data_IF_628956163506
#
_entry.id   IF_628956163506
#
_cell.length_a   1.000
_cell.length_b   1.000
_cell.length_c   1.000
_cell.angle_alpha   90.00
_cell.angle_beta   90.00
_cell.angle_gamma   90.00
#
_symmetry.space_group_name_H-M   'P 1'
#
loop_
_entity.id
_entity.type
_entity.pdbx_description
1 polymer ?
#
# COMPACT_ATOMS: atom_id res chain seq x y z
N UNK A 1 -31.67 -41.03 -11.12
CA UNK A 1 -30.81 -40.13 -10.11
C UNK A 1 -29.19 -40.43 -11.00
N UNK A 2 -28.92 -38.63 -10.99
CA UNK A 2 -28.95 -37.76 -10.43
C UNK A 2 -29.38 -36.49 -11.43
N UNK A 3 -30.44 -35.93 -11.19
CA UNK A 3 -30.51 -34.40 -11.95
C UNK A 3 -29.62 -33.55 -10.20
N UNK A 4 -28.22 -33.51 -10.95
CA UNK A 4 -27.72 -32.18 -10.27
C UNK A 4 -28.12 -30.78 -10.99
N UNK A 5 -29.40 -29.97 -10.22
CA UNK A 5 -29.33 -28.81 -10.49
C UNK A 5 -28.92 -28.04 -11.81
N UNK A 6 -29.32 -27.99 -12.79
CA UNK A 6 -29.27 -26.53 -13.17
C UNK A 6 -30.09 -25.63 -12.87
N UNK A 7 -29.21 -24.82 -11.37
CA UNK A 7 -29.63 -23.41 -11.45
C UNK A 7 -30.13 -22.74 -12.60
N UNK A 8 -31.18 -22.08 -12.32
CA UNK A 8 -32.40 -21.63 -13.04
C UNK A 8 -31.48 -20.65 -13.16
N UNK A 9 -31.13 -20.14 -14.32
CA UNK A 9 -30.64 -19.02 -14.51
C UNK A 9 -31.82 -17.90 -14.98
N UNK A 10 -32.05 -17.11 -14.39
CA UNK A 10 -32.90 -15.84 -14.26
C UNK A 10 -32.32 -14.95 -15.16
N UNK A 11 -32.94 -15.03 -16.69
CA UNK A 11 -32.84 -14.62 -17.84
C UNK A 11 -32.97 -12.72 -17.41
N UNK A 12 -33.68 -12.50 -16.44
CA UNK A 12 -34.19 -11.34 -16.09
C UNK A 12 -33.56 -10.86 -14.82
N UNK A 13 -32.68 -11.64 -14.32
CA UNK A 13 -32.05 -11.17 -12.85
C UNK A 13 -30.87 -9.55 -13.27
N UNK A 14 -31.20 -9.00 -11.90
CA UNK A 14 -30.37 -7.71 -11.87
C UNK A 14 -29.31 -8.42 -11.22
N UNK A 15 -27.99 -8.10 -11.57
CA UNK A 15 -26.66 -8.16 -11.47
C UNK A 15 -25.84 -7.22 -10.94
N UNK A 16 -25.72 -6.86 -9.95
CA UNK A 16 -24.69 -5.76 -9.30
C UNK A 16 -22.92 -6.65 -8.91
N UNK A 17 -22.20 -5.87 -10.28
CA UNK A 17 -20.78 -6.14 -9.55
C UNK A 17 -20.86 -4.91 -8.26
N UNK A 18 -19.95 -5.37 -6.97
CA UNK A 18 -19.64 -3.77 -6.30
C UNK A 18 -18.30 -4.45 -4.93
N UNK A 19 -17.99 -3.23 -4.27
CA UNK A 19 -17.08 -3.76 -3.53
C UNK A 19 -17.83 -2.98 -2.06
N UNK A 20 -16.82 -3.62 -0.78
CA UNK A 20 -17.84 -3.22 0.21
C UNK A 20 -17.92 -1.92 0.75
N UNK A 21 -16.58 -1.62 0.72
CA UNK A 21 -15.78 0.29 0.86
C UNK A 21 -16.35 1.04 0.04
N UNK A 22 -17.97 0.95 -0.74
CA UNK A 22 -17.92 2.30 -1.58
C UNK A 22 -19.70 2.67 -1.46
N UNK A 23 -19.53 3.49 -1.40
CA UNK A 23 -21.01 4.79 -0.88
C UNK A 23 -22.04 4.39 -2.44
N UNK A 24 -21.47 4.68 -3.53
CA UNK A 24 -22.29 4.21 -4.55
C UNK A 24 -22.98 3.18 -4.91
N UNK A 25 -21.90 1.90 -4.46
CA UNK A 25 -22.54 0.58 -4.44
C UNK A 25 -24.01 0.66 -3.73
N UNK A 26 -23.55 1.18 -1.98
CA UNK A 26 -24.90 1.13 -1.13
C UNK A 26 -26.00 1.89 -1.94
N UNK A 27 -25.89 3.38 -2.15
CA UNK A 27 -26.65 3.74 -2.88
C UNK A 27 -27.97 2.62 -3.78
N UNK A 28 -26.99 2.36 -4.57
CA UNK A 28 -27.68 1.45 -5.93
C UNK A 28 -28.36 0.50 -5.37
N UNK A 29 -27.97 -0.09 -4.59
CA UNK A 29 -28.29 -1.04 -3.57
C UNK A 29 -29.74 -0.98 -2.78
N UNK A 30 -29.78 0.03 -2.14
CA UNK A 30 -30.74 0.68 -1.59
C UNK A 30 -32.05 1.16 -2.15
N UNK A 31 -31.23 1.59 -3.60
CA UNK A 31 -32.41 2.30 -4.58
C UNK A 31 -33.31 1.17 -4.60
N UNK A 32 -32.31 -0.49 -5.77
CA UNK A 32 -32.97 -1.06 -6.35
C UNK A 32 -34.09 -1.92 -4.93
N UNK A 33 -33.46 -1.98 -3.60
CA UNK A 33 -34.84 -2.32 -2.58
C UNK A 33 -35.65 -1.79 -1.95
N UNK A 34 -35.42 -0.55 -2.03
CA UNK A 34 -37.06 0.48 -2.56
C UNK A 34 -37.79 0.86 -3.70
N UNK A 35 -37.24 -0.18 -4.61
CA UNK A 35 -38.57 -0.59 -6.05
C UNK A 35 -38.75 -1.97 -6.04
N UNK A 36 -38.07 -2.55 -4.63
CA UNK A 36 -38.53 -3.95 -4.14
C UNK A 36 -37.91 -4.95 -5.50
N UNK A 37 -37.04 -4.70 -6.18
CA UNK A 37 -36.23 -5.08 -6.85
C UNK A 37 -35.26 -6.23 -6.36
N UNK A 38 -35.36 -7.70 -6.54
CA UNK A 38 -34.24 -8.34 -6.52
C UNK A 38 -33.20 -8.34 -7.55
N UNK A 39 -31.67 -8.22 -6.73
CA UNK A 39 -30.92 -8.28 -7.17
C UNK A 39 -29.74 -9.60 -6.55
N UNK A 40 -28.88 -10.37 -7.66
CA UNK A 40 -27.96 -10.75 -7.32
C UNK A 40 -26.17 -9.82 -7.15
N UNK A 41 -24.97 -10.06 -6.25
CA UNK A 41 -24.73 -9.15 -5.73
C UNK A 41 -23.45 -9.80 -5.80
N UNK A 42 -22.11 -9.63 -7.24
CA UNK A 42 -21.19 -9.99 -7.10
C UNK A 42 -19.99 -9.11 -6.49
N UNK A 43 -19.66 -9.41 -5.02
CA UNK A 43 -18.54 -8.67 -4.52
C UNK A 43 -17.42 -8.89 -4.54
N UNK A 44 -16.90 -7.47 -5.38
CA UNK A 44 -15.24 -7.95 -6.03
C UNK A 44 -14.32 -8.40 -4.87
N UNK A 45 -14.66 -7.61 -3.12
CA UNK A 45 -13.03 -7.86 -2.70
C UNK A 45 -13.68 -9.65 -1.96
N UNK A 46 -14.85 -10.21 -1.89
CA UNK A 46 -15.08 -11.50 -2.05
C UNK A 46 -14.46 -12.38 -3.28
N UNK A 47 -14.82 -11.70 -4.60
CA UNK A 47 -14.88 -12.87 -5.17
C UNK A 47 -13.82 -12.30 -6.69
N UNK A 48 -12.23 -11.47 -5.76
CA UNK A 48 -11.47 -10.68 -6.95
C UNK A 48 -11.57 -11.11 -8.52
N UNK A 49 -11.31 -12.44 -8.42
CA UNK A 49 -11.26 -12.83 -9.88
C UNK A 49 -12.46 -12.26 -10.78
N UNK A 50 -13.47 -12.31 -10.39
CA UNK A 50 -14.47 -11.39 -10.97
C UNK A 50 -14.79 -10.28 -11.79
N UNK A 51 -13.48 -9.69 -11.19
CA UNK A 51 -13.37 -8.25 -11.78
C UNK A 51 -12.70 -7.95 -13.18
N UNK A 52 -11.97 -9.08 -13.68
CA UNK A 52 -11.41 -9.50 -14.89
C UNK A 52 -13.21 -9.54 -16.02
N UNK A 53 -13.94 -10.70 -15.36
CA UNK A 53 -15.11 -10.67 -16.07
C UNK A 53 -15.66 -9.26 -16.13
N UNK A 54 -16.06 -8.51 -14.87
CA UNK A 54 -16.42 -6.95 -15.06
C UNK A 54 -16.00 -6.01 -15.95
N UNK A 55 -14.43 -6.18 -16.31
CA UNK A 55 -13.97 -5.25 -17.02
C UNK A 55 -14.37 -5.39 -18.35
N UNK A 56 -14.02 -6.74 -18.75
CA UNK A 56 -14.30 -7.10 -19.89
C UNK A 56 -15.54 -6.96 -20.42
N UNK A 57 -16.55 -7.03 -19.66
CA UNK A 57 -17.99 -6.97 -20.04
C UNK A 57 -18.73 -5.40 -20.21
N UNK A 58 -18.18 -4.55 -19.51
CA UNK A 58 -18.82 -3.40 -19.13
C UNK A 58 -17.22 -2.28 -19.81
N UNK A 59 -16.17 -2.61 -20.02
CA UNK A 59 -15.59 -2.03 -20.19
C UNK A 59 -14.77 -0.49 -18.96
N UNK A 60 -15.25 -0.88 -18.00
CA UNK A 60 -15.31 0.19 -16.43
C UNK A 60 -14.13 -0.36 -15.91
N UNK A 61 -13.69 0.33 -15.01
CA UNK A 61 -13.16 0.05 -13.89
C UNK A 61 -13.56 0.42 -12.47
N UNK A 62 -14.57 1.07 -12.64
CA UNK A 62 -15.43 1.94 -11.32
C UNK A 62 -16.15 0.47 -11.22
N UNK A 63 -16.46 0.84 -9.59
CA UNK A 63 -17.88 0.00 -9.26
C UNK A 63 -18.94 1.41 -9.04
N UNK A 64 -20.45 0.72 -8.74
CA UNK A 64 -21.20 -0.56 -9.41
C UNK A 64 -21.13 -0.55 -10.21
N UNK A 65 -21.48 -1.67 -11.15
CA UNK A 65 -22.08 -1.64 -12.43
C UNK A 65 -22.95 -2.75 -12.64
N UNK A 66 -23.87 -2.53 -13.46
CA UNK A 66 -25.22 -3.19 -13.13
C UNK A 66 -25.56 -3.77 -14.61
N UNK A 67 -25.87 -4.95 -14.52
CA UNK A 67 -26.78 -5.99 -15.64
C UNK A 67 -28.06 -6.11 -15.20
N UNK A 68 -28.56 -6.43 -16.40
CA UNK A 68 -29.77 -6.74 -16.37
C UNK A 68 -30.08 -8.22 -17.16
N UNK A 69 -29.86 -9.29 -16.98
CA UNK A 69 -29.88 -10.52 -17.94
C UNK A 69 -28.22 -10.08 -18.49
N UNK A 70 -28.38 -10.42 -19.89
CA UNK A 70 -26.89 -10.04 -21.00
C UNK A 70 -26.71 -8.63 -21.05
N UNK A 71 -28.28 -7.45 -20.74
CA UNK A 71 -27.98 -6.19 -21.07
C UNK A 71 -27.20 -5.43 -20.09
N UNK A 72 -25.95 -4.64 -20.42
CA UNK A 72 -25.25 -3.50 -19.70
C UNK A 72 -26.31 -2.86 -18.94
N UNK A 73 -26.30 -2.16 -18.08
CA UNK A 73 -26.98 -1.32 -17.62
C UNK A 73 -26.54 0.28 -17.65
N UNK A 74 -24.76 0.36 -16.98
CA UNK A 74 -24.71 0.89 -16.52
C UNK A 74 -24.00 1.25 -15.05
N UNK A 75 -23.31 2.28 -14.40
CA UNK A 75 -23.29 2.61 -13.15
C UNK A 75 -24.10 2.86 -12.34
N UNK A 76 -23.95 3.76 -11.48
CA UNK A 76 -25.03 4.18 -9.89
C UNK A 76 -26.04 5.45 -10.87
N UNK A 77 -25.48 6.29 -11.07
CA UNK A 77 -26.30 7.50 -12.21
C UNK A 77 -26.49 6.56 -13.05
N UNK A 78 -26.54 6.03 -13.77
CA UNK A 78 -27.22 5.85 -15.18
C UNK A 78 -28.89 4.73 -14.59
N UNK A 79 -28.23 3.69 -13.39
CA UNK A 79 -29.89 3.48 -12.64
C UNK A 79 -30.38 4.31 -12.33
N UNK A 80 -30.09 5.35 -11.60
CA UNK A 80 -30.41 6.73 -11.26
C UNK A 80 -31.53 7.32 -12.16
N UNK A 81 -31.08 7.60 -13.47
CA UNK A 81 -31.38 8.18 -14.34
C UNK A 81 -32.45 6.92 -15.31
N UNK A 82 -32.34 5.90 -15.10
CA UNK A 82 -33.53 4.39 -15.34
C UNK A 82 -35.06 4.47 -14.64
N UNK A 83 -34.74 4.81 -13.06
CA UNK A 83 -35.82 4.72 -12.09
C UNK A 83 -36.28 5.99 -12.04
N UNK A 84 -35.63 7.11 -12.57
CA UNK A 84 -36.20 8.55 -12.58
C UNK A 84 -36.52 9.22 -11.39
N UNK A 85 -36.83 10.71 -11.25
CA UNK A 85 -37.50 11.23 -9.49
C UNK A 85 -38.66 10.55 -9.20
N UNK A 86 -39.31 9.97 -9.68
CA UNK A 86 -40.67 9.28 -9.50
C UNK A 86 -40.43 8.46 -9.19
N UNK A 87 -39.95 7.69 -9.09
CA UNK A 87 -39.43 5.57 -8.74
C UNK A 87 -40.43 5.28 -9.76
N UNK A 88 -40.19 5.68 -10.83
CA UNK A 88 -41.42 5.21 -11.82
C UNK A 88 -40.38 3.76 -12.48
N UNK A 89 -40.79 2.58 -12.49
CA UNK A 89 -39.96 1.24 -12.81
C UNK A 89 -39.96 0.88 -14.26
N UNK A 90 -41.31 1.31 -15.31
CA UNK A 90 -41.39 1.13 -16.51
C UNK A 90 -40.99 1.10 -17.25
N UNK A 91 -39.23 1.78 -17.42
CA UNK A 91 -37.97 1.74 -18.25
C UNK A 91 -37.42 0.67 -17.93
N UNK A 92 -37.15 -0.02 -16.61
CA UNK A 92 -37.03 -1.12 -15.93
C UNK A 92 -37.38 -2.64 -16.33
N UNK A 93 -38.32 -2.08 -16.11
CA UNK A 93 -39.56 -3.49 -15.89
C UNK A 93 -39.69 -4.11 -17.43
N UNK A 94 -39.64 -2.98 -18.46
CA UNK A 94 -39.49 -3.11 -19.74
C UNK A 94 -38.65 -4.12 -19.87
N UNK A 95 -36.95 -4.03 -19.58
CA UNK A 95 -35.76 -4.44 -19.87
C UNK A 95 -35.92 -5.60 -19.19
N UNK A 96 -36.61 -5.84 -18.09
CA UNK A 96 -36.43 -7.00 -17.24
C UNK A 96 -37.22 -8.13 -18.06
N UNK A 97 -38.68 -7.48 -18.60
CA UNK A 97 -39.06 -8.56 -19.42
C UNK A 97 -38.90 -9.25 -20.72
N UNK A 98 -38.14 -7.91 -21.30
CA UNK A 98 -37.20 -8.24 -23.06
C UNK A 98 -36.36 -9.00 -22.45
N UNK A 99 -35.51 -9.16 -21.37
CA UNK A 99 -34.29 -10.09 -21.46
C UNK A 99 -35.42 -11.58 -21.06
N UNK A 100 -36.56 -11.47 -20.10
CA UNK A 100 -36.87 -13.12 -19.74
C UNK A 100 -37.42 -13.44 -20.84
N UNK A 101 -37.28 -13.12 -22.32
CA UNK A 101 -38.40 -13.41 -23.96
C UNK A 101 -36.69 -13.91 -24.53
N UNK A 102 -35.87 -13.58 -24.38
CA UNK A 102 -34.77 -13.99 -24.78
C UNK A 102 -34.50 -14.84 -24.86
N UNK A 103 -34.08 -15.57 -26.33
CA UNK A 103 -33.30 -17.02 -26.36
C UNK A 103 -31.98 -17.77 -25.30
N UNK A 104 -31.22 -16.54 -25.73
CA UNK A 104 -30.39 -16.93 -24.86
C UNK A 104 -30.31 -17.39 -23.28
N UNK A 105 -28.93 -17.42 -22.75
CA UNK A 105 -29.20 -17.72 -21.57
C UNK A 105 -28.00 -16.70 -20.90
N UNK A 106 -27.89 -16.60 -19.75
CA UNK A 106 -27.19 -15.91 -18.70
C UNK A 106 -25.99 -15.92 -18.89
N UNK A 107 -25.10 -14.83 -19.35
CA UNK A 107 -23.06 -15.08 -19.21
C UNK A 107 -23.74 -15.27 -18.01
N UNK A 108 -22.27 -16.92 -17.99
CA UNK A 108 -21.60 -17.20 -17.04
C UNK A 108 -20.87 -16.34 -15.92
N UNK A 109 -20.29 -15.44 -16.72
CA UNK A 109 -19.68 -14.21 -16.53
C UNK A 109 -20.18 -13.63 -15.19
N UNK A 110 -21.84 -13.29 -15.44
CA UNK A 110 -22.62 -12.52 -14.17
C UNK A 110 -22.90 -13.99 -13.19
N UNK A 111 -22.74 -14.79 -12.83
CA UNK A 111 -22.91 -15.69 -11.61
C UNK A 111 -21.54 -15.63 -11.31
N UNK A 112 -21.46 -16.40 -9.71
CA UNK A 112 -20.48 -16.84 -9.15
C UNK A 112 -20.33 -17.67 -9.48
N UNK A 113 -20.94 -18.88 -9.94
CA UNK A 113 -21.23 -20.31 -9.87
C UNK A 113 -20.46 -21.04 -8.77
N UNK A 114 -19.20 -22.01 -8.90
CA UNK A 114 -18.71 -22.56 -7.53
C UNK A 114 -17.74 -22.51 -6.74
N UNK A 115 -17.23 -20.80 -7.24
CA UNK A 115 -16.05 -20.14 -6.95
C UNK A 115 -16.71 -20.08 -4.99
N UNK A 116 -15.62 -19.81 -4.47
CA UNK A 116 -15.36 -20.26 -3.16
C UNK A 116 -15.13 -18.23 -2.81
N UNK A 117 -15.63 -17.77 -1.70
CA UNK A 117 -15.40 -16.41 -1.36
C UNK A 117 -13.96 -16.31 -0.95
N UNK A 118 -13.04 -15.45 -1.12
CA UNK A 118 -11.52 -15.65 -0.48
C UNK A 118 -11.99 -14.83 1.03
N UNK A 119 -10.87 -14.56 1.74
CA UNK A 119 -10.95 -14.30 3.12
C UNK A 119 -10.87 -12.54 2.83
N UNK A 120 -11.45 -11.91 3.54
CA UNK A 120 -11.74 -10.33 3.41
C UNK A 120 -10.32 -10.03 3.64
N UNK A 121 -9.50 -9.03 3.41
CA UNK A 121 -8.38 -8.57 3.94
C UNK A 121 -8.68 -8.38 5.61
N UNK A 122 -7.49 -8.59 6.45
CA UNK A 122 -7.56 -8.65 7.90
C UNK A 122 -6.47 -7.94 8.62
N UNK A 123 -7.22 -6.57 8.68
CA UNK A 123 -5.73 -5.18 8.89
C UNK A 123 -4.96 -5.88 10.33
N UNK A 124 -5.92 -7.01 11.01
CA UNK A 124 -5.08 -7.21 12.62
C UNK A 124 -3.82 -8.55 12.06
N UNK A 125 -3.92 -9.18 10.96
CA UNK A 125 -2.71 -9.98 10.74
C UNK A 125 -1.75 -9.01 10.19
N UNK A 126 -1.91 -7.76 9.89
CA UNK A 126 -0.38 -6.78 9.29
C UNK A 126 0.28 -6.68 10.29
N UNK A 127 0.60 -6.47 11.77
CA UNK A 127 0.63 -6.28 12.80
C UNK A 127 0.97 -7.85 13.06
N UNK A 128 0.94 -8.72 12.91
CA UNK A 128 1.39 -10.43 13.54
C UNK A 128 3.14 -10.22 13.28
N UNK A 129 3.38 -10.14 14.67
CA UNK A 129 5.13 -10.09 15.08
C UNK A 129 5.83 -11.40 14.33
N UNK A 130 6.97 -10.98 14.30
CA UNK A 130 8.08 -12.40 13.85
C UNK A 130 8.65 -13.09 14.90
N UNK A 131 8.70 -14.21 14.60
CA UNK A 131 9.60 -14.59 15.85
C UNK A 131 10.53 -14.39 16.60
N UNK A 132 11.69 -13.65 15.88
CA UNK A 132 12.27 -13.20 16.23
C UNK A 132 12.27 -11.90 17.39
N UNK A 133 10.83 -11.41 16.72
CA UNK A 133 10.75 -9.73 17.54
C UNK A 133 10.65 -10.55 19.25
N UNK A 134 10.41 -11.62 19.66
CA UNK A 134 10.28 -11.39 20.97
C UNK A 134 11.85 -12.28 21.92
N UNK A 135 12.06 -11.22 22.50
CA UNK A 135 13.20 -10.79 23.12
C UNK A 135 12.96 -11.53 24.96
N UNK A 136 13.78 -12.43 25.20
CA UNK A 136 13.51 -13.05 26.53
C UNK A 136 14.63 -12.64 27.44
N UNK A 137 14.81 -11.35 28.11
CA UNK A 137 15.77 -10.96 29.31
C UNK A 137 15.14 -11.40 30.97
N UNK A 138 15.98 -11.56 31.32
CA UNK A 138 16.01 -12.27 32.79
C UNK A 138 14.58 -12.61 32.84
N UNK A 139 14.23 -13.66 32.42
CA UNK A 139 12.73 -15.00 32.22
C UNK A 139 11.73 -13.81 31.87
N UNK A 140 11.81 -12.73 31.11
CA UNK A 140 10.41 -12.16 31.20
C UNK A 140 10.77 -11.93 28.91
N UNK A 141 9.56 -12.28 29.03
CA UNK A 141 9.40 -11.87 27.40
C UNK A 141 9.15 -10.10 26.88
N UNK A 142 9.98 -9.71 26.07
CA UNK A 142 9.25 -8.24 25.70
C UNK A 142 9.36 -8.28 24.12
N UNK A 143 8.06 -7.72 23.50
CA UNK A 143 7.91 -7.57 22.47
C UNK A 143 8.67 -6.77 21.47
N UNK A 144 9.42 -6.26 20.31
CA UNK A 144 10.02 -5.55 20.07
C UNK A 144 9.61 -4.12 20.42
N UNK A 145 7.82 -3.73 20.18
CA UNK A 145 7.16 -2.65 20.75
C UNK A 145 7.25 -2.35 22.02
N UNK A 146 7.79 -3.07 22.90
CA UNK A 146 7.42 -3.01 24.52
C UNK A 146 8.99 -2.22 24.76
N UNK A 147 9.85 -2.68 23.86
CA UNK A 147 11.58 -2.35 24.20
C UNK A 147 11.63 -1.09 23.88
N UNK A 148 11.18 -0.50 22.28
CA UNK A 148 11.30 0.36 21.83
C UNK A 148 10.69 1.21 22.47
N UNK A 149 9.24 1.29 22.86
CA UNK A 149 8.07 2.30 23.72
C UNK A 149 9.06 2.83 24.40
N UNK A 150 9.63 1.56 25.72
CA UNK A 150 10.66 2.06 26.43
C UNK A 150 11.78 2.84 26.35
N UNK A 151 12.52 2.56 24.95
CA UNK A 151 13.78 3.50 25.01
C UNK A 151 13.77 4.76 24.54
N UNK A 152 12.25 4.90 24.21
CA UNK A 152 11.97 6.18 23.83
C UNK A 152 11.79 7.07 25.25
N UNK A 153 11.24 6.47 25.84
CA UNK A 153 10.66 6.95 27.08
C UNK A 153 10.98 7.37 27.90
N UNK A 154 12.32 6.32 28.57
CA UNK A 154 12.95 6.25 29.87
C UNK A 154 14.49 7.21 28.99
N UNK A 155 14.84 6.52 27.80
CA UNK A 155 16.15 7.17 27.67
C UNK A 155 16.37 9.07 27.17
N UNK A 156 17.65 9.49 28.08
CA UNK A 156 17.77 10.88 28.07
C UNK A 156 18.02 11.50 26.40
N UNK A 157 16.96 11.40 25.48
CA UNK A 157 17.40 11.77 24.23
C UNK A 157 17.70 13.30 24.38
N UNK A 158 18.95 13.57 23.74
CA UNK A 158 19.19 15.57 23.64
C UNK A 158 20.19 15.51 22.48
N UNK A 159 20.36 16.52 22.17
CA UNK A 159 21.37 17.00 20.92
C UNK A 159 22.68 17.45 22.16
N UNK A 160 23.97 16.88 21.73
CA UNK A 160 24.95 16.68 22.63
C UNK A 160 26.24 17.14 21.26
N UNK A 161 27.18 17.89 22.03
CA UNK A 161 28.23 18.77 21.38
C UNK A 161 29.71 17.89 22.01
N UNK A 162 30.54 17.51 20.98
CA UNK A 162 32.20 16.77 21.50
C UNK A 162 32.49 17.37 20.67
N UNK A 163 33.75 18.29 21.01
CA UNK A 163 34.52 18.91 20.32
C UNK A 163 33.57 19.73 19.47
N UNK A 164 34.01 19.86 18.19
CA UNK A 164 33.55 21.05 17.23
C UNK A 164 32.36 20.36 16.93
N UNK A 165 32.04 19.01 16.88
CA UNK A 165 30.87 18.49 16.36
C UNK A 165 29.32 18.25 17.12
N UNK A 166 28.66 18.99 16.32
CA UNK A 166 27.01 18.14 17.22
C UNK A 166 26.54 17.41 16.59
N UNK A 167 26.35 16.10 17.37
CA UNK A 167 25.46 15.15 17.36
C UNK A 167 23.82 15.26 17.72
N UNK A 168 22.77 15.49 17.04
CA UNK A 168 21.70 15.87 16.81
C UNK A 168 20.96 14.14 17.94
N UNK A 169 20.09 14.25 18.39
CA UNK A 169 19.25 13.10 19.16
C UNK A 169 19.77 12.16 19.73
N UNK A 170 20.47 12.39 20.56
CA UNK A 170 21.48 11.07 20.91
C UNK A 170 20.99 11.07 22.65
N UNK A 171 22.02 9.38 22.76
CA UNK A 171 21.98 9.96 24.46
C UNK A 171 23.38 8.83 24.84
N UNK A 172 23.57 8.60 26.22
CA UNK A 172 24.45 8.44 26.51
C UNK A 172 24.76 6.90 27.25
N UNK A 173 25.56 6.23 26.28
CA UNK A 173 25.73 4.46 27.19
C UNK A 173 25.94 4.43 28.25
N UNK A 174 26.65 5.10 29.44
CA UNK A 174 26.60 5.15 30.45
C UNK A 174 25.40 5.42 31.47
N UNK A 175 24.51 6.54 30.85
CA UNK A 175 23.14 6.39 31.39
C UNK A 175 22.42 5.90 30.70
N UNK A 176 21.97 5.20 29.68
CA UNK A 176 21.69 3.73 29.12
C UNK A 176 21.54 2.78 29.67
N UNK A 177 22.46 2.13 30.55
CA UNK A 177 23.34 1.22 31.01
C UNK A 177 22.58 1.29 32.61
N UNK A 178 22.32 2.27 33.47
CA UNK A 178 21.42 2.73 34.42
C UNK A 178 20.20 2.30 34.48
N UNK A 179 19.42 2.97 32.95
CA UNK A 179 18.52 2.68 32.84
C UNK A 179 18.16 1.39 32.63
N UNK A 180 19.36 0.36 31.88
CA UNK A 180 18.84 -1.06 31.42
C UNK A 180 19.00 -1.91 32.90
N UNK A 181 19.51 -1.68 33.84
CA UNK A 181 18.95 -2.24 35.24
C UNK A 181 18.20 -2.29 36.06
N UNK A 182 17.89 -1.06 35.57
CA UNK A 182 16.36 -0.22 36.19
C UNK A 182 15.61 -1.27 35.91
N UNK A 183 15.27 -1.58 34.58
CA UNK A 183 13.81 -1.81 34.00
C UNK A 183 14.14 -3.07 33.41
N UNK A 184 14.92 -3.80 33.61
CA UNK A 184 15.39 -5.59 33.18
C UNK A 184 15.58 -6.44 34.61
N UNK A 185 15.53 -5.58 35.44
CA UNK A 185 15.78 -5.76 37.04
C UNK A 185 17.32 -6.34 37.05
N UNK A 186 18.51 -6.12 36.82
CA UNK A 186 19.49 -6.61 36.48
C UNK A 186 20.93 -5.99 37.61
N UNK A 187 21.74 -6.30 38.31
CA UNK A 187 22.36 -5.80 39.14
C UNK A 187 23.49 -5.42 38.66
N UNK A 188 24.15 -6.39 37.50
CA UNK A 188 25.44 -6.03 37.52
C UNK A 188 25.72 -5.12 36.22
N UNK A 189 26.41 -3.94 36.36
CA UNK A 189 26.94 -2.96 34.89
C UNK A 189 26.88 -4.47 33.66
N UNK A 190 27.76 -5.58 33.80
CA UNK A 190 28.06 -5.81 32.62
C UNK A 190 27.25 -6.65 32.06
N UNK A 191 26.21 -7.17 32.56
CA UNK A 191 24.90 -7.77 32.28
C UNK A 191 24.13 -6.79 31.59
N UNK A 192 23.92 -5.51 31.52
CA UNK A 192 23.15 -4.32 31.50
C UNK A 192 23.75 -3.83 30.28
N UNK A 193 24.93 -3.95 30.18
CA UNK A 193 25.95 -3.51 28.83
C UNK A 193 25.81 -4.89 27.62
N UNK A 194 25.57 -6.10 27.93
CA UNK A 194 25.04 -7.69 27.51
C UNK A 194 23.89 -6.69 26.89
N UNK A 195 22.92 -6.61 27.41
CA UNK A 195 21.33 -6.26 26.78
C UNK A 195 21.61 -5.28 26.05
N UNK A 196 22.13 -4.15 26.20
CA UNK A 196 22.28 -3.20 25.27
C UNK A 196 23.24 -3.78 24.06
N UNK A 197 24.12 -4.09 24.05
CA UNK A 197 24.77 -4.93 22.61
C UNK A 197 23.82 -5.90 22.07
N UNK A 198 22.93 -6.41 22.52
CA UNK A 198 21.85 -7.24 21.91
C UNK A 198 20.89 -6.35 21.50
N UNK A 199 20.52 -5.38 22.18
CA UNK A 199 19.71 -4.60 21.32
C UNK A 199 20.16 -3.63 19.95
N UNK A 200 21.35 -3.17 19.98
CA UNK A 200 22.24 -2.75 19.17
C UNK A 200 22.41 -3.80 18.27
N UNK A 201 22.19 -4.92 18.53
CA UNK A 201 22.56 -6.09 17.57
C UNK A 201 21.36 -6.45 16.70
N UNK A 202 20.11 -6.17 17.28
CA UNK A 202 18.93 -6.25 16.74
C UNK A 202 18.58 -4.79 15.97
N UNK A 203 19.52 -3.70 16.17
CA UNK A 203 18.91 -2.55 15.58
C UNK A 203 18.24 -1.65 15.81
N UNK A 204 18.15 -1.66 17.41
CA UNK A 204 16.80 -0.26 17.90
C UNK A 204 17.88 0.92 18.06
N UNK A 205 19.29 0.79 18.11
CA UNK A 205 19.97 2.17 18.29
C UNK A 205 21.58 1.99 17.84
N UNK A 206 22.30 2.39 17.15
CA UNK A 206 23.68 2.57 16.74
C UNK A 206 24.18 3.53 17.52
N UNK A 207 26.20 3.33 17.61
CA UNK A 207 26.86 4.30 17.68
C UNK A 207 27.19 5.47 16.82
N UNK A 208 27.06 7.00 16.97
CA UNK A 208 26.53 8.04 15.99
C UNK A 208 27.40 7.70 14.90
N UNK A 209 28.98 7.52 15.07
CA UNK A 209 29.89 7.18 14.22
C UNK A 209 30.22 5.59 13.72
N UNK A 210 29.33 4.43 13.98
CA UNK A 210 29.24 3.28 13.59
C UNK A 210 30.60 2.29 13.87
N UNK A 211 31.34 3.21 15.01
CA UNK A 211 32.84 2.48 15.23
C UNK A 211 32.87 1.36 16.24
N UNK A 212 31.85 1.14 17.20
CA UNK A 212 32.16 0.48 18.10
C UNK A 212 30.53 -0.63 18.85
N UNK A 213 30.32 -1.81 19.30
CA UNK A 213 29.26 -2.30 20.20
C UNK A 213 29.31 -1.30 20.87
N UNK A 214 28.09 -1.28 21.86
CA UNK A 214 27.76 -1.02 22.92
C UNK A 214 28.49 -1.27 24.23
N UNK A 215 28.62 0.26 25.09
CA UNK A 215 29.76 0.38 25.72
C UNK A 215 29.14 1.07 27.05
N UNK A 216 29.38 0.24 28.54
CA UNK A 216 29.03 1.64 29.58
C UNK A 216 30.62 2.33 29.71
N UNK A 217 30.44 3.77 28.87
CA UNK A 217 31.06 4.77 28.76
C UNK A 217 30.72 6.29 28.15
N UNK A 218 31.47 6.89 28.16
CA UNK A 218 30.72 8.36 27.82
C UNK A 218 30.54 8.11 26.01
N UNK A 219 30.31 7.43 25.71
CA UNK A 219 29.98 7.53 24.07
C UNK A 219 28.49 7.67 23.67
N UNK A 220 28.47 8.40 22.53
CA UNK A 220 26.78 8.46 21.85
C UNK A 220 26.15 7.70 21.08
N UNK A 221 25.02 7.49 21.60
CA UNK A 221 24.50 6.65 20.38
C UNK A 221 22.99 7.01 20.14
N UNK A 222 22.75 6.89 19.01
CA UNK A 222 21.25 7.03 18.59
C UNK A 222 20.05 6.15 18.37
N UNK A 223 18.86 6.20 18.58
CA UNK A 223 17.80 5.33 18.16
C UNK A 223 17.61 5.21 16.46
N UNK A 224 17.13 4.03 16.14
CA UNK A 224 16.94 3.88 14.85
C UNK A 224 16.51 4.81 14.06
N UNK A 225 14.70 5.14 14.47
CA UNK A 225 13.96 6.23 14.43
C UNK A 225 14.89 7.45 13.55
N UNK A 226 15.79 7.90 14.81
CA UNK A 226 16.71 9.50 14.47
C UNK A 226 17.96 9.39 13.19
N UNK A 227 17.81 7.77 13.02
CA UNK A 227 19.10 7.60 11.76
C UNK A 227 18.60 8.59 10.41
N UNK A 228 19.67 9.24 9.91
CA UNK A 228 18.94 9.39 8.66
C UNK A 228 19.83 8.13 7.93
N UNK A 229 18.96 7.23 7.43
CA UNK A 229 19.57 6.18 6.41
C UNK A 229 19.46 6.64 4.48
N UNK A 230 18.39 8.33 4.56
CA UNK A 230 18.47 8.33 2.97
C UNK A 230 17.75 7.22 2.13
N UNK A 231 16.62 6.31 3.14
CA UNK A 231 15.42 6.13 2.43
C UNK A 231 14.30 5.87 3.49
N UNK A 232 13.49 5.60 3.66
CA UNK A 232 11.88 5.64 4.41
C UNK A 232 11.53 5.39 4.92
N UNK A 233 12.11 3.78 4.64
CA UNK A 233 11.32 2.55 5.67
C UNK A 233 12.61 2.25 6.56
N UNK A 234 13.29 3.34 6.65
CA UNK A 234 14.31 3.09 7.86
C UNK A 234 14.18 2.66 9.41
N UNK A 235 12.89 3.25 9.69
CA UNK A 235 12.49 3.36 11.02
C UNK A 235 12.63 2.04 11.76
N UNK A 236 12.30 0.44 11.05
CA UNK A 236 13.17 -0.91 11.74
C UNK A 236 14.17 -0.95 10.30
N UNK A 237 14.67 -1.87 10.82
CA UNK A 237 16.39 -2.52 9.99
C UNK A 237 15.86 -4.11 10.38
N UNK A 238 15.23 -4.57 8.93
CA UNK A 238 15.74 -6.36 8.94
C UNK A 238 16.95 -6.77 8.38
N UNK A 239 17.55 -7.53 9.19
CA UNK A 239 18.38 -8.31 8.64
C UNK A 239 18.18 -8.94 7.53
N UNK A 240 19.49 -9.26 7.17
CA UNK A 240 19.88 -10.32 5.91
C UNK A 240 19.31 -11.71 6.15
N UNK A 241 18.42 -12.71 5.38
CA UNK A 241 17.73 -13.65 5.75
C UNK A 241 16.80 -13.87 6.36
N UNK A 242 16.13 -12.81 6.81
CA UNK A 242 14.72 -12.89 7.26
C UNK A 242 13.78 -13.21 5.80
N UNK A 243 12.78 -13.97 6.28
CA UNK A 243 11.43 -14.15 5.40
C UNK A 243 10.60 -13.52 5.58
N UNK A 244 9.64 -12.77 4.44
CA UNK A 244 8.87 -12.20 4.97
C UNK A 244 7.56 -13.27 5.08
N UNK A 245 6.99 -13.26 6.19
CA UNK A 245 5.76 -14.11 6.72
C UNK A 245 4.77 -13.72 6.33
N UNK A 246 4.09 -12.98 5.17
CA UNK A 246 3.11 -12.45 4.47
C UNK A 246 3.49 -12.53 3.08
N UNK A 247 2.18 -12.17 2.33
CA UNK A 247 1.90 -11.73 0.88
C UNK A 247 3.07 -10.30 0.44
N UNK A 248 3.29 -10.30 -0.18
CA UNK A 248 3.74 -8.56 -0.77
C UNK A 248 2.71 -7.64 -1.16
N UNK A 249 1.80 -8.54 -1.83
CA UNK A 249 0.53 -7.54 -2.37
C UNK A 249 -0.24 -7.57 -1.05
N UNK A 250 -0.56 -8.63 0.05
CA UNK A 250 -1.02 -8.43 1.04
C UNK A 250 -0.55 -7.32 1.97
N UNK A 251 0.94 -7.58 2.33
CA UNK A 251 1.41 -5.95 3.29
C UNK A 251 1.26 -4.64 2.54
N UNK A 252 1.81 -4.59 1.30
CA UNK A 252 1.24 -3.43 0.18
C UNK A 252 -0.10 -2.57 0.25
N UNK A 253 -1.11 -3.76 0.65
CA UNK A 253 -2.57 -3.08 0.06
C UNK A 253 -2.88 -2.82 2.02
N UNK A 254 -2.56 -3.40 3.00
CA UNK A 254 -2.32 -3.12 4.08
C UNK A 254 -1.74 -1.54 4.39
N UNK A 255 -0.22 -1.30 3.83
CA UNK A 255 0.41 -0.21 3.94
C UNK A 255 -0.57 0.95 3.15
N UNK A 256 -1.37 0.65 2.17
CA UNK A 256 -1.74 1.59 1.51
C UNK A 256 -3.77 1.65 2.25
N UNK A 257 -4.01 1.00 2.62
CA UNK A 257 -5.45 1.37 3.40
C UNK A 257 -4.95 1.87 4.57
N UNK A 258 -3.99 1.37 5.60
CA UNK A 258 -3.80 2.42 6.71
C UNK A 258 -3.51 3.64 6.45
N UNK A 259 -2.83 4.16 5.11
CA UNK A 259 -1.98 5.32 5.00
C UNK A 259 -3.53 6.13 4.89
N UNK A 260 -4.58 5.51 3.72
CA UNK A 260 -5.84 5.97 3.70
C UNK A 260 -6.80 6.23 4.44
N UNK A 261 -6.61 5.35 5.49
CA UNK A 261 -7.47 5.81 6.92
C UNK A 261 -6.77 6.81 7.55
N UNK A 262 -5.47 7.16 7.73
CA UNK A 262 -4.70 8.17 8.45
C UNK A 262 -4.56 9.24 7.32
N UNK A 263 -4.79 9.52 6.47
CA UNK A 263 -4.94 10.52 5.57
C UNK A 263 -6.65 11.56 5.57
N UNK A 264 -7.78 10.27 5.51
CA UNK A 264 -9.03 10.79 5.85
C UNK A 264 -8.96 11.83 7.18
N UNK A 265 -8.38 11.37 8.00
CA UNK A 265 -8.74 12.09 9.63
C UNK A 265 -8.32 13.41 9.45
N UNK A 266 -6.69 13.64 8.60
CA UNK A 266 -6.37 15.16 8.59
C UNK A 266 -6.60 16.07 7.35
N UNK A 267 -8.41 16.19 6.94
CA UNK A 267 -8.50 17.15 5.53
C UNK A 267 -8.87 18.34 6.56
N UNK A 268 -8.48 19.30 5.50
CA UNK A 268 -8.68 20.40 6.36
C UNK A 268 -10.14 21.46 5.83
N UNK A 269 -10.86 22.10 6.40
CA UNK A 269 -11.75 23.08 5.62
C UNK A 269 -11.99 22.89 4.36
N UNK A 270 -10.84 23.28 3.47
CA UNK A 270 -10.33 23.47 2.13
C UNK A 270 -10.84 21.73 1.03
N UNK A 271 -11.04 20.44 2.37
CA UNK A 271 -11.04 19.46 1.36
C UNK A 271 -9.50 19.42 1.08
N UNK A 272 -8.18 19.67 0.97
CA UNK A 272 -6.73 19.65 1.27
C UNK A 272 -6.25 19.12 2.37
N UNK A 273 -5.75 17.93 2.15
CA UNK A 273 -4.93 16.90 2.93
C UNK A 273 -3.40 17.45 3.77
N UNK A 274 -3.79 17.45 4.94
CA UNK A 274 -2.50 17.98 5.79
C UNK A 274 -1.41 16.71 6.36
N UNK A 275 -0.65 16.47 5.54
CA UNK A 275 0.42 15.45 5.29
C UNK A 275 1.37 15.75 6.56
N UNK A 276 1.66 16.96 6.96
CA UNK A 276 2.45 17.27 8.16
C UNK A 276 1.67 16.86 9.31
N UNK A 277 0.12 16.27 9.85
CA UNK A 277 -0.27 15.89 10.98
C UNK A 277 -0.09 14.90 10.85
N UNK A 278 -0.30 14.26 9.60
CA UNK A 278 0.01 12.56 9.66
C UNK A 278 0.73 12.10 10.86
N UNK A 279 2.20 12.45 10.77
CA UNK A 279 3.23 11.99 11.80
C UNK A 279 3.22 12.76 13.34
N UNK A 280 2.11 13.09 13.34
CA UNK A 280 1.70 13.13 14.95
C UNK A 280 0.67 12.10 14.92
N UNK A 281 0.21 11.63 14.55
CA UNK A 281 -0.79 10.37 14.86
C UNK A 281 -0.67 9.18 15.91
N UNK A 282 -0.76 8.86 16.64
CA UNK A 282 -0.25 7.91 17.29
C UNK A 282 -0.41 6.08 16.66
N UNK A 283 -0.97 5.88 15.72
CA UNK A 283 -1.09 4.84 14.61
C UNK A 283 0.18 5.32 13.78
N UNK A 284 0.59 6.03 13.62
CA UNK A 284 2.11 6.41 12.47
C UNK A 284 3.16 5.72 13.10
N UNK A 285 3.75 5.46 14.15
CA UNK A 285 4.75 4.78 14.66
C UNK A 285 4.27 3.03 13.87
N UNK A 286 3.18 2.73 14.10
CA UNK A 286 2.94 1.20 13.80
C UNK A 286 2.61 0.93 12.38
N UNK A 287 2.11 2.46 11.29
CA UNK A 287 2.25 2.30 10.34
C UNK A 287 3.81 2.57 9.47
N UNK A 288 4.97 3.20 10.13
CA UNK A 288 6.37 2.96 9.72
C UNK A 288 6.89 1.62 9.85
N UNK A 289 6.25 1.03 11.01
CA UNK A 289 7.21 -0.66 11.36
C UNK A 289 6.58 -1.43 10.04
N UNK A 290 5.14 -1.39 9.70
CA UNK A 290 5.02 -2.68 8.62
C UNK A 290 5.39 -1.65 7.54
N UNK A 291 5.44 -0.41 7.02
CA UNK A 291 6.42 0.07 6.20
C UNK A 291 7.99 -0.38 5.89
N UNK A 292 8.49 -0.48 6.91
CA UNK A 292 9.71 -1.15 6.79
C UNK A 292 9.81 -2.37 6.50
N UNK A 293 8.74 -3.37 7.01
CA UNK A 293 8.95 -4.90 6.21
C UNK A 293 9.01 -5.17 4.95
N UNK A 294 8.44 -3.91 3.91
CA UNK A 294 9.25 -4.25 2.29
C UNK A 294 10.25 -4.25 2.03
N UNK A 295 11.13 -3.83 3.40
CA UNK A 295 12.90 -4.02 3.22
C UNK A 295 13.04 -5.64 3.00
N UNK A 296 12.38 -6.51 3.42
CA UNK A 296 12.37 -8.03 3.01
C UNK A 296 11.64 -8.59 1.64
N UNK A 297 10.77 -7.75 1.14
CA UNK A 297 10.69 -8.36 -0.26
C UNK A 297 11.55 -8.25 -1.40
N UNK A 298 11.65 -9.33 -2.02
CA UNK A 298 12.58 -9.72 -3.13
C UNK A 298 12.00 -9.52 -4.30
N UNK A 299 12.00 -8.80 -4.98
CA UNK A 299 11.53 -8.35 -6.51
C UNK A 299 12.25 -9.99 -7.47
N UNK A 300 12.77 -10.27 -7.12
CA UNK A 300 12.85 -11.67 -8.18
C UNK A 300 11.70 -12.62 -8.03
N UNK A 301 11.23 -12.72 -7.45
CA UNK A 301 10.29 -13.59 -6.28
C UNK A 301 8.67 -13.19 -7.77
N UNK A 302 8.88 -12.34 -8.19
CA UNK A 302 7.61 -11.55 -8.86
C UNK A 302 7.34 -11.83 -10.60
N UNK A 303 6.18 -12.55 -10.89
CA UNK A 303 5.72 -12.48 -12.75
C UNK A 303 6.10 -10.93 -12.98
N UNK A 304 6.16 -11.04 -14.08
CA UNK A 304 6.13 -9.49 -14.94
C UNK A 304 4.93 -8.80 -14.84
N UNK A 305 3.78 -8.89 -15.37
CA UNK A 305 3.05 -8.53 -14.95
C UNK A 305 2.43 -7.53 -13.07
N UNK A 306 3.13 -9.30 -12.44
CA UNK A 306 3.25 -9.00 -10.70
C UNK A 306 4.04 -7.79 -10.35
N UNK A 307 5.13 -7.86 -11.29
CA UNK A 307 5.92 -6.87 -10.64
C UNK A 307 5.56 -5.39 -11.51
N UNK A 308 5.19 -5.42 -12.44
CA UNK A 308 4.75 -4.24 -12.38
C UNK A 308 3.22 -3.07 -12.26
N UNK A 309 2.19 -4.38 -11.38
CA UNK A 309 1.39 -3.91 -10.23
C UNK A 309 1.87 -3.35 -8.96
N UNK A 310 2.36 -4.70 -8.23
CA UNK A 310 3.63 -4.10 -7.33
C UNK A 310 4.17 -2.77 -7.30
N UNK A 311 4.72 -2.72 -8.48
CA UNK A 311 6.26 -1.33 -8.64
C UNK A 311 4.88 -0.03 -8.95
N UNK A 312 4.18 -0.29 -9.77
CA UNK A 312 3.29 1.21 -9.95
C UNK A 312 2.29 1.30 -8.65
N UNK A 313 2.09 0.22 -7.70
CA UNK A 313 1.36 0.53 -6.92
C UNK A 313 2.19 1.00 -5.62
N UNK A 314 3.54 0.54 -5.52
CA UNK A 314 4.36 1.23 -4.73
C UNK A 314 4.76 2.54 -5.09
N UNK A 315 4.98 2.67 -6.20
CA UNK A 315 5.27 4.30 -6.52
C UNK A 315 4.34 5.14 -5.81
N UNK A 316 3.05 4.85 -6.01
CA UNK A 316 1.74 5.89 -6.05
C UNK A 316 1.55 6.11 -4.77
N UNK A 317 1.85 5.27 -3.62
CA UNK A 317 1.54 5.38 -2.60
C UNK A 317 2.98 5.84 -1.96
N UNK A 318 4.42 5.99 -2.31
CA UNK A 318 5.31 6.24 -2.13
C UNK A 318 5.83 7.72 -2.26
N UNK A 319 5.22 8.58 -3.23
CA UNK A 319 4.87 9.98 -3.38
C UNK A 319 4.12 10.56 -2.53
N UNK A 320 3.07 10.20 -2.02
CA UNK A 320 1.79 10.13 -0.76
C UNK A 320 2.85 10.31 0.78
N UNK A 321 3.63 8.89 1.05
CA UNK A 321 4.25 9.01 2.06
C UNK A 321 5.30 10.18 2.25
N UNK A 322 6.12 10.41 1.19
CA UNK A 322 7.29 11.50 0.32
C UNK A 322 6.56 12.88 1.34
N UNK A 323 5.60 13.07 0.87
CA UNK A 323 4.66 13.90 1.31
C UNK A 323 4.70 14.53 3.13
N UNK A 324 4.20 13.00 3.24
CA UNK A 324 4.50 13.29 5.14
C UNK A 324 5.71 13.93 5.61
N UNK A 325 6.72 12.79 5.22
CA UNK A 325 8.17 12.41 5.90
C UNK A 325 9.32 14.10 5.11
N UNK A 326 9.43 14.18 4.14
CA UNK A 326 10.09 15.01 3.11
C UNK A 326 9.13 16.51 3.12
N UNK A 327 7.90 16.65 3.03
CA UNK A 327 7.00 17.56 2.59
C UNK A 327 6.54 17.96 1.53
N UNK A 328 5.74 18.38 0.97
CA UNK A 328 4.96 18.85 -0.63
C UNK A 328 6.34 19.55 -0.87
N UNK A 329 6.77 19.20 -2.27
CA UNK A 329 7.49 20.15 -3.08
C UNK A 329 6.74 21.47 -3.62
N UNK A 330 6.92 22.36 -3.49
CA UNK A 330 6.47 23.85 -3.65
C UNK A 330 7.16 24.66 -4.61
N UNK A 331 8.55 24.31 -5.02
CA UNK A 331 9.10 25.26 -6.40
C UNK A 331 9.53 24.10 -7.06
N UNK A 332 9.54 24.59 -8.36
CA UNK A 332 9.86 23.40 -9.79
C UNK A 332 11.69 22.62 -9.25
N UNK A 333 12.42 23.21 -9.02
CA UNK A 333 14.01 22.57 -8.59
C UNK A 333 13.10 21.61 -7.11
N UNK A 334 12.77 21.93 -6.33
CA UNK A 334 11.97 20.96 -5.39
C UNK A 334 11.38 19.69 -5.82
N UNK A 335 10.63 19.55 -6.77
CA UNK A 335 9.71 19.05 -7.97
C UNK A 335 10.28 18.02 -8.95
N UNK A 336 11.76 18.59 -9.23
CA UNK A 336 12.94 17.69 -10.04
C UNK A 336 13.91 16.81 -9.49
N UNK A 337 13.91 17.37 -7.96
CA UNK A 337 14.59 16.63 -7.08
C UNK A 337 13.94 15.36 -6.40
N UNK A 338 12.68 15.77 -6.00
CA UNK A 338 11.81 15.32 -5.14
C UNK A 338 11.91 13.45 -5.20
N UNK A 339 11.92 13.18 -6.56
CA UNK A 339 11.95 11.97 -7.38
C UNK A 339 13.27 10.68 -6.83
N UNK A 340 14.20 11.70 -7.22
CA UNK A 340 15.28 11.19 -6.69
C UNK A 340 15.72 11.14 -4.86
N UNK A 341 15.00 11.88 -4.12
CA UNK A 341 14.68 11.64 -2.45
C UNK A 341 14.28 11.04 -1.98
N UNK A 342 12.49 10.80 -2.64
CA UNK A 342 12.23 10.22 -1.90
C UNK A 342 12.52 8.32 -2.52
N UNK A 343 12.87 7.53 -1.10
CA UNK A 343 14.19 6.32 -1.69
C UNK A 343 13.34 5.32 -0.77
N UNK A 344 13.18 3.90 -1.24
CA UNK A 344 12.60 3.11 -0.51
C UNK A 344 13.75 1.78 -0.46
N UNK A 345 14.13 0.98 0.04
CA UNK A 345 14.87 -0.27 0.59
C UNK A 345 13.89 -1.26 0.65
N UNK A 346 13.91 -2.57 -1.12
CA UNK A 346 13.56 -3.80 -1.11
C UNK A 346 14.72 -4.62 -1.43
N UNK A 347 14.65 -5.76 -0.61
CA UNK A 347 15.55 -6.85 -0.56
C UNK A 347 17.13 -6.53 -0.40
N UNK A 348 16.81 -5.32 0.57
CA UNK A 348 18.50 -5.10 0.66
C UNK A 348 19.36 -3.45 -0.62
N UNK A 349 18.50 -3.62 -1.27
CA UNK A 349 18.45 -2.27 -2.40
C UNK A 349 17.64 -1.14 -2.19
N UNK A 350 18.43 -0.33 -2.54
CA UNK A 350 17.78 0.87 -2.72
C UNK A 350 17.12 1.31 -3.83
N UNK A 351 16.18 1.73 -4.09
CA UNK A 351 15.38 2.24 -4.94
C UNK A 351 14.53 3.82 -4.71
N UNK A 352 14.95 4.88 -5.58
CA UNK A 352 14.19 6.02 -5.95
C UNK A 352 12.81 6.12 -6.71
N UNK A 353 12.09 6.51 -6.38
CA UNK A 353 10.81 6.65 -7.37
C UNK A 353 11.37 6.92 -8.76
N UNK A 354 12.19 7.52 -9.27
CA UNK A 354 13.32 7.17 -10.29
C UNK A 354 13.70 6.08 -11.21
N UNK A 355 14.21 5.32 -9.95
CA UNK A 355 14.88 3.88 -10.04
C UNK A 355 13.40 3.25 -10.49
N UNK A 356 12.63 2.97 -9.90
CA UNK A 356 11.39 2.29 -10.12
C UNK A 356 10.61 2.87 -11.22
N UNK A 357 10.28 4.05 -11.67
CA UNK A 357 10.29 3.87 -12.65
C UNK A 357 11.08 4.25 -13.97
N UNK A 358 11.84 4.19 -14.12
CA UNK A 358 13.09 4.80 -15.19
C UNK A 358 14.03 3.69 -15.40
N UNK A 359 14.38 2.83 -14.09
CA UNK A 359 15.38 1.50 -13.92
C UNK A 359 14.40 0.04 -13.85
N UNK A 360 13.46 0.28 -13.77
CA UNK A 360 12.74 -0.60 -13.48
C UNK A 360 11.35 -0.68 -14.58
N UNK A 361 10.35 -0.17 -14.61
CA UNK A 361 9.20 -0.03 -15.33
C UNK A 361 9.68 0.29 -16.71
N UNK A 362 10.50 0.79 -16.92
CA UNK A 362 10.92 1.91 -18.44
C UNK A 362 12.20 0.89 -18.86
N UNK A 363 12.77 -0.14 -17.93
CA UNK A 363 13.71 -1.32 -18.58
C UNK A 363 14.91 -0.21 -18.38
N UNK A 364 15.24 0.31 -18.04
CA UNK A 364 16.47 1.64 -18.18
C UNK A 364 16.59 2.19 -18.84
N UNK A 365 15.54 2.63 -19.37
CA UNK A 365 15.81 3.83 -20.42
C UNK A 365 16.10 5.09 -20.06
N UNK A 366 16.48 5.49 -20.65
CA UNK A 366 17.22 7.34 -20.88
C UNK A 366 15.75 7.87 -20.14
N UNK A 367 15.92 8.81 -19.07
CA UNK A 367 15.13 9.77 -18.65
C UNK A 367 14.50 10.64 -19.69
N UNK A 368 13.39 11.36 -20.14
CA UNK A 368 13.23 12.29 -21.03
C UNK A 368 14.07 13.38 -20.17
N UNK A 369 15.38 13.67 -21.09
CA UNK A 369 15.53 15.56 -20.96
C UNK A 369 17.33 14.71 -20.33
N UNK A 370 17.50 13.08 -20.00
CA UNK A 370 18.93 12.50 -18.94
C UNK A 370 19.42 12.17 -20.37
N UNK A 371 21.21 13.07 -20.53
CA UNK A 371 22.16 11.85 -20.90
C UNK A 371 22.51 10.51 -20.81
N UNK A 372 22.41 9.81 -19.28
CA UNK A 372 22.27 8.69 -18.94
C UNK A 372 20.93 8.04 -18.97
N UNK A 373 21.65 6.34 -18.73
CA UNK A 373 20.59 5.72 -18.59
C UNK A 373 20.26 5.57 -16.80
N UNK A 374 19.25 5.29 -16.10
CA UNK A 374 19.14 5.24 -14.56
C UNK A 374 19.46 4.24 -13.55
N UNK A 375 19.98 3.33 -13.82
CA UNK A 375 21.50 2.25 -13.94
C UNK A 375 22.75 2.40 -14.89
N UNK A 376 23.42 2.26 -14.07
CA UNK A 376 25.14 1.80 -14.84
C UNK A 376 24.83 0.37 -15.02
N UNK A 377 26.27 0.32 -15.73
CA UNK A 377 26.50 -1.56 -16.44
C UNK A 377 26.61 -2.41 -15.22
N UNK A 378 27.32 -2.20 -14.32
CA UNK A 378 27.05 -3.23 -13.36
C UNK A 378 26.35 -3.09 -11.94
N UNK A 379 25.33 -2.15 -12.25
CA UNK A 379 24.14 -2.34 -11.68
C UNK A 379 23.57 -3.50 -10.67
N UNK A 380 23.56 -3.76 -9.86
CA UNK A 380 22.60 -4.76 -9.61
C UNK A 380 21.24 -5.31 -9.99
N UNK A 381 20.65 -3.68 -9.58
CA UNK A 381 19.00 -4.01 -9.90
C UNK A 381 18.98 -3.55 -11.46
N UNK A 382 19.51 -4.05 -12.45
CA UNK A 382 19.58 -4.56 -13.26
C UNK A 382 18.63 -5.55 -14.09
N UNK A 383 18.77 -6.64 -12.64
CA UNK A 383 18.33 -8.16 -12.42
C UNK A 383 17.13 -8.19 -12.81
N UNK A 384 16.49 -7.05 -12.15
CA UNK A 384 14.67 -6.80 -11.76
C UNK A 384 14.11 -5.83 -12.67
N UNK A 385 14.65 -5.81 -13.87
CA UNK A 385 14.02 -5.05 -14.98
C UNK A 385 12.99 -5.78 -15.66
N UNK A 386 11.51 -5.37 -15.90
CA UNK A 386 10.73 -6.12 -16.55
C UNK A 386 11.10 -6.69 -17.74
N UNK A 387 10.51 -7.84 -18.26
CA UNK A 387 10.62 -8.36 -19.63
C UNK A 387 10.58 -7.23 -20.88
N UNK A 388 9.23 -6.57 -20.93
CA UNK A 388 8.66 -5.35 -21.61
C UNK A 388 7.96 -4.04 -21.19
N UNK A 389 9.01 -3.24 -21.78
CA UNK A 389 8.08 -2.09 -21.27
C UNK A 389 6.53 -1.81 -22.06
N UNK A 390 5.95 -1.59 -21.20
CA UNK A 390 4.32 -0.68 -21.52
C UNK A 390 4.34 0.79 -21.19
N UNK A 391 4.13 0.97 -23.02
CA UNK A 391 4.12 2.90 -22.19
C UNK A 391 2.81 3.08 -21.64
N UNK A 392 1.63 2.56 -21.41
CA UNK A 392 0.54 2.93 -21.09
C UNK A 392 0.66 3.09 -18.86
N UNK A 393 1.95 2.67 -18.81
CA UNK A 393 2.05 2.82 -16.82
C UNK A 393 2.54 4.56 -16.95
N UNK A 394 2.57 5.41 -17.92
CA UNK A 394 2.32 6.65 -17.63
C UNK A 394 1.49 7.32 -17.59
N UNK A 395 0.10 6.77 -17.78
CA UNK A 395 -1.07 6.86 -17.32
C UNK A 395 -1.62 6.24 -15.80
N UNK A 396 -0.88 5.67 -15.44
CA UNK A 396 -0.80 4.87 -13.88
C UNK A 396 0.18 5.73 -13.18
N UNK A 397 1.06 5.43 -13.04
CA UNK A 397 2.25 6.29 -12.29
C UNK A 397 1.92 8.26 -11.95
N UNK A 398 1.13 8.04 -10.79
CA UNK A 398 0.58 9.61 -10.30
C UNK A 398 2.03 10.33 -9.97
N UNK A 399 2.10 11.75 -10.66
CA UNK A 399 3.08 12.63 -10.02
C UNK A 399 2.96 12.85 -9.15
N UNK A 400 2.11 13.16 -8.23
CA UNK A 400 1.74 14.23 -7.35
C UNK A 400 0.90 15.11 -7.38
N UNK A 401 0.63 15.56 -8.63
CA UNK A 401 -0.10 17.27 -8.68
C UNK A 401 -1.98 16.96 -7.84
N UNK A 402 -1.80 17.89 -7.81
CA UNK A 402 -3.44 18.21 -7.59
C UNK A 402 -4.59 17.85 -8.60
N UNK A 403 -4.22 18.17 -9.97
CA UNK A 403 -4.88 17.59 -10.88
C UNK A 403 -4.24 16.04 -11.00
N UNK A 404 -3.90 15.62 -10.87
CA UNK A 404 -3.86 14.11 -11.11
C UNK A 404 -4.80 12.94 -10.62
N UNK A 405 -5.19 12.25 -11.42
CA UNK A 405 -6.20 11.08 -10.61
C UNK A 405 -6.31 10.70 -9.32
N UNK A 406 -6.96 10.26 -8.70
CA UNK A 406 -7.53 9.53 -7.53
C UNK A 406 -6.14 7.80 -7.72
N UNK A 407 -4.89 7.51 -6.68
CA UNK A 407 -4.10 6.79 -6.89
C UNK A 407 -5.10 5.48 -7.07
N UNK A 408 -4.89 4.65 -8.15
CA UNK A 408 -5.87 3.76 -8.28
C UNK A 408 -5.10 2.38 -8.20
N UNK A 409 -5.63 1.32 -7.50
CA UNK A 409 -4.71 -0.04 -6.96
C UNK A 409 -4.71 -0.64 -8.51
N UNK A 410 -3.45 -1.67 -9.00
CA UNK A 410 -3.75 -2.31 -9.51
C UNK A 410 -3.53 -3.37 -9.75
N UNK A 411 -4.22 -4.64 -9.80
CA UNK A 411 -4.33 -6.06 -9.56
C UNK A 411 -3.15 -7.00 -10.67
N UNK A 412 -2.52 -7.51 -10.72
CA UNK A 412 -1.91 -8.55 -11.65
C UNK A 412 -2.30 -8.63 -12.59
N UNK A 413 -3.85 -10.09 -12.52
CA UNK A 413 -4.48 -10.32 -12.96
C UNK A 413 -5.25 -9.53 -14.26
N UNK A 414 -5.54 -8.57 -13.95
CA UNK A 414 -6.49 -7.23 -15.24
C UNK A 414 -5.51 -6.08 -15.45
N UNK A 415 -4.00 -6.52 -14.97
CA UNK A 415 -3.76 -5.19 -15.18
C UNK A 415 -3.11 -4.55 -16.47
N UNK A 416 -3.11 -5.46 -17.51
CA UNK A 416 -3.12 -5.05 -19.00
C UNK A 416 -4.33 -4.22 -19.31
N UNK A 417 -5.59 -4.84 -18.85
CA UNK A 417 -7.04 -4.08 -19.18
C UNK A 417 -7.07 -2.77 -18.45
N UNK A 418 -6.55 -2.80 -17.11
CA UNK A 418 -6.55 -1.39 -16.28
C UNK A 418 -5.82 -0.77 -16.85
N UNK A 419 -4.37 -0.79 -17.84
CA UNK A 419 -3.74 0.11 -18.32
C UNK A 419 -4.29 0.89 -19.78
N UNK A 420 -4.70 -0.10 -20.11
CA UNK A 420 -5.73 0.15 -21.52
C UNK A 420 -6.78 1.15 -21.20
N UNK A 421 -7.56 0.81 -19.91
CA UNK A 421 -8.51 2.09 -19.97
C UNK A 421 -8.29 3.12 -19.28
N UNK A 422 -7.31 3.40 -18.98
CA UNK A 422 -6.81 4.69 -18.08
C UNK A 422 -5.97 5.23 -19.07
N UNK A 423 -5.20 4.75 -19.88
CA UNK A 423 -4.39 5.40 -21.34
C UNK A 423 -5.65 5.99 -21.85
N UNK A 424 -7.25 5.95 -21.66
CA UNK A 424 -8.17 6.05 -22.91
C UNK A 424 -8.43 6.95 -22.11
N UNK A 425 -8.86 7.24 -20.53
CA UNK A 425 -9.59 8.10 -20.15
C UNK A 425 -8.72 9.48 -20.20
N UNK A 426 -7.65 9.51 -19.89
CA UNK A 426 -6.42 11.11 -20.19
C UNK A 426 -6.74 11.44 -20.95
N UNK A 427 -6.30 10.82 -22.07
CA UNK A 427 -6.78 11.46 -23.63
C UNK A 427 -7.91 12.17 -23.99
N UNK A 428 -9.26 11.95 -23.19
CA UNK A 428 -11.17 11.90 -23.77
C UNK A 428 -10.82 13.69 -22.88
N UNK A 429 -10.19 13.71 -21.51
CA UNK A 429 -10.01 15.02 -21.10
C UNK A 429 -9.30 16.05 -21.64
N UNK A 430 -8.35 15.95 -22.36
CA UNK A 430 -7.45 16.89 -23.13
C UNK A 430 -8.11 17.40 -24.45
N UNK A 431 -9.29 17.05 -24.73
CA UNK A 431 -9.58 17.41 -26.30
C UNK A 431 -11.02 18.17 -25.71
N UNK A 432 -11.20 18.72 -24.60
CA UNK A 432 -12.78 19.27 -24.48
C UNK A 432 -12.11 20.88 -23.97
#
# INVERSE_FOLDING_TARGET
MEQKNLEITNKGQITIFSISDCKFCQKSKQMLKEIGKQFNEINLDLYPIKKKDMIEMSQKLSVPQIFIGNYYLGGSDDLEKFIGQNKETKNLDQIIEEQKQKRENLDLRLQIGDLQPVQPFQMDKLNEPYEFENLEINGKKYTFWEIRKFLKQELQIKDRRWHLRQFKNCFLGEEAVKIFQEKFQVQEAEKAEQIGKTLQKMGFFQHVCQDHEFKNQYLFYRLQEDIDQNFMNSYKIFGKGIKLNKDPYYLLNGIVQRFKQMKQSVINVEGNYQYSKIKQQDQFQNFMENFSELQIVELKDFGDDELVAFIINLYNILVQIGYCIIGVPSSFWSKFTYFDRVKVNLGGLVYSLNDLEHGILRQNRKAPGKFSRQFGKNDERLQFMVKEFDCRIHFALNCGAKSCPPVKKYDAQVLREQLQINSQYDWGNDAA
#
